data_IF_290164135081
#
_entry.id   IF_290164135081
#
_cell.length_a   1.000
_cell.length_b   1.000
_cell.length_c   1.000
_cell.angle_alpha   90.00
_cell.angle_beta   90.00
_cell.angle_gamma   90.00
#
_symmetry.space_group_name_H-M   'P 1'
#
loop_
_entity.id
_entity.type
_entity.pdbx_description
1 polymer ?
#
# COMPACT_ATOMS: atom_id res chain seq x y z
N UNK A 1 69.66 -9.29 35.15
CA UNK A 1 69.57 -8.13 34.10
C UNK A 1 68.61 -8.39 32.84
N UNK A 2 67.25 -7.86 33.20
CA UNK A 2 66.95 -8.24 32.02
C UNK A 2 66.65 -8.80 30.97
N UNK A 3 65.11 -9.02 30.74
CA UNK A 3 64.05 -8.22 29.83
C UNK A 3 62.70 -8.86 30.41
N UNK A 4 61.83 -7.81 30.33
CA UNK A 4 59.98 -7.88 30.37
C UNK A 4 59.99 -8.32 28.63
N UNK A 5 58.47 -8.23 28.69
CA UNK A 5 57.55 -8.45 28.11
C UNK A 5 57.47 -8.78 26.07
N UNK A 6 56.98 -9.11 25.32
CA UNK A 6 56.01 -9.12 24.85
C UNK A 6 54.84 -10.21 24.54
N UNK A 7 54.40 -9.79 25.14
CA UNK A 7 52.56 -10.96 25.05
C UNK A 7 51.89 -10.38 23.70
N UNK A 8 52.05 -10.98 22.69
CA UNK A 8 51.39 -11.20 21.69
C UNK A 8 49.97 -11.48 21.78
N UNK A 9 48.86 -10.87 21.85
CA UNK A 9 47.88 -11.17 22.54
C UNK A 9 47.03 -10.55 21.04
N UNK A 10 46.72 -10.92 19.77
CA UNK A 10 46.08 -10.87 18.38
C UNK A 10 45.54 -11.99 17.99
N UNK A 11 44.36 -12.80 18.75
CA UNK A 11 42.79 -12.44 18.26
C UNK A 11 42.64 -11.91 17.01
N UNK A 12 42.88 -13.54 15.95
CA UNK A 12 42.41 -13.57 14.63
C UNK A 12 41.10 -13.79 15.00
N UNK A 13 40.38 -12.33 14.81
CA UNK A 13 38.93 -12.50 14.63
C UNK A 13 38.32 -12.79 13.28
N UNK A 14 37.98 -13.23 13.38
CA UNK A 14 36.88 -13.79 12.42
C UNK A 14 36.12 -12.67 11.50
N UNK A 15 36.61 -12.56 10.23
CA UNK A 15 36.03 -12.04 9.21
C UNK A 15 35.75 -13.19 7.72
N UNK A 16 35.09 -14.25 8.69
CA UNK A 16 33.85 -14.31 7.74
C UNK A 16 33.37 -12.78 6.74
N UNK A 17 33.53 -11.95 5.79
CA UNK A 17 32.55 -11.51 5.52
C UNK A 17 31.30 -12.56 4.63
N UNK A 18 30.10 -12.27 5.54
CA UNK A 18 28.94 -12.64 4.78
C UNK A 18 28.70 -12.00 4.30
N UNK A 19 28.98 -12.74 2.88
CA UNK A 19 28.67 -12.00 2.06
C UNK A 19 27.47 -12.15 2.32
N UNK A 20 26.41 -11.33 3.14
CA UNK A 20 24.58 -11.13 3.17
C UNK A 20 24.67 -10.73 1.49
N UNK A 21 24.17 -11.60 0.88
CA UNK A 21 23.70 -11.29 -0.40
C UNK A 21 23.36 -9.98 -0.77
N UNK A 22 23.34 -9.13 -1.70
CA UNK A 22 22.60 -7.51 -1.92
C UNK A 22 20.71 -8.43 -1.93
N UNK A 23 20.00 -8.24 -1.19
CA UNK A 23 19.13 -8.45 -0.37
C UNK A 23 18.21 -8.75 -2.14
N UNK A 24 18.33 -9.87 -2.51
CA UNK A 24 17.71 -10.67 -3.63
C UNK A 24 15.82 -9.84 -3.44
N UNK A 25 15.44 -9.52 -2.34
CA UNK A 25 14.47 -9.07 -2.07
C UNK A 25 13.98 -8.15 -3.07
N UNK A 26 12.36 -8.24 -3.80
CA UNK A 26 11.64 -7.10 -4.60
C UNK A 26 11.11 -6.07 -4.02
N UNK A 27 11.05 -4.73 -4.50
CA UNK A 27 11.22 -3.42 -3.55
C UNK A 27 9.44 -4.06 -3.74
N UNK A 28 8.47 -4.62 -4.00
CA UNK A 28 7.23 -4.84 -3.55
C UNK A 28 7.21 -5.72 -2.62
N UNK A 29 8.01 -6.87 -2.13
CA UNK A 29 8.29 -7.53 -0.91
C UNK A 29 8.03 -6.24 -0.05
N UNK A 30 9.73 -5.58 0.26
CA UNK A 30 9.83 -4.74 1.35
C UNK A 30 8.53 -3.97 1.32
N UNK A 31 7.58 -3.52 0.58
CA UNK A 31 6.29 -2.54 0.91
C UNK A 31 5.39 -3.63 1.54
N UNK A 32 4.83 -4.73 1.30
CA UNK A 32 4.25 -5.95 1.93
C UNK A 32 4.86 -5.93 3.39
N UNK A 33 6.00 -6.21 3.89
CA UNK A 33 6.31 -6.60 5.00
C UNK A 33 6.24 -5.33 5.90
N UNK A 34 5.90 -3.88 5.25
CA UNK A 34 5.24 -3.11 6.19
C UNK A 34 4.23 -2.38 5.92
N UNK A 35 3.31 -3.52 5.52
CA UNK A 35 1.85 -3.78 5.65
C UNK A 35 0.92 -3.31 6.88
N UNK A 36 -0.15 -3.10 7.16
CA UNK A 36 -0.94 -3.20 8.35
C UNK A 36 -0.63 -4.62 8.61
N UNK A 37 -0.82 -5.72 10.37
CA UNK A 37 -0.71 -6.85 10.79
C UNK A 37 -2.26 -7.77 9.81
N UNK A 38 -2.00 -8.65 8.71
CA UNK A 38 -2.42 -9.64 8.29
C UNK A 38 -3.06 -9.56 6.46
N UNK A 39 -1.85 -7.89 6.04
CA UNK A 39 -2.20 -7.62 4.89
C UNK A 39 -1.06 -7.86 4.02
N UNK A 40 0.18 -8.88 4.62
CA UNK A 40 1.30 -9.23 4.06
C UNK A 40 0.94 -9.76 3.00
N UNK A 41 0.57 -11.15 3.06
CA UNK A 41 0.54 -11.83 2.38
C UNK A 41 -0.96 -11.72 1.22
N UNK A 42 -1.75 -11.33 1.48
CA UNK A 42 -2.84 -10.11 0.45
C UNK A 42 -1.71 -9.15 -0.76
N UNK A 43 -1.23 -8.34 0.07
CA UNK A 43 -0.09 -7.62 -0.47
C UNK A 43 0.78 -8.44 -2.10
N UNK A 44 1.49 -9.45 -1.09
CA UNK A 44 2.41 -9.75 -1.97
C UNK A 44 1.76 -10.68 -3.07
N UNK A 45 0.07 -11.18 -2.82
CA UNK A 45 -0.10 -12.18 -4.35
C UNK A 45 -0.81 -10.56 -5.03
N UNK A 46 -1.27 -9.52 -4.63
CA UNK A 46 -1.58 -8.72 -5.59
C UNK A 46 -0.51 -8.12 -6.23
N UNK A 47 0.27 -7.28 -5.47
CA UNK A 47 1.67 -6.65 -5.86
C UNK A 47 2.17 -7.43 -7.03
N UNK A 48 2.49 -9.10 -7.04
CA UNK A 48 3.37 -10.02 -7.69
C UNK A 48 2.43 -9.91 -9.56
N UNK A 49 0.93 -10.37 -9.39
CA UNK A 49 0.31 -9.88 -10.04
C UNK A 49 0.41 -9.39 -11.36
N UNK A 50 0.74 -8.16 -11.22
CA UNK A 50 1.56 -6.69 -12.36
C UNK A 50 2.74 -6.68 -12.59
N UNK A 51 2.66 -6.82 -14.02
CA UNK A 51 4.18 -7.43 -14.40
C UNK A 51 5.18 -5.96 -14.16
N UNK A 52 4.08 -4.54 -14.27
CA UNK A 52 5.40 -3.07 -13.51
C UNK A 52 5.28 -3.08 -12.73
N UNK A 53 4.57 -3.94 -11.49
CA UNK A 53 5.40 -3.49 -10.20
C UNK A 53 5.76 -4.99 -9.99
N UNK A 54 5.91 -5.83 -10.25
CA UNK A 54 7.10 -7.04 -9.92
C UNK A 54 8.37 -6.61 -10.52
N UNK A 55 8.39 -5.77 -11.73
CA UNK A 55 9.89 -5.49 -12.13
C UNK A 55 10.00 -4.33 -11.87
N UNK A 56 9.43 -3.53 -11.56
CA UNK A 56 10.08 -1.95 -10.89
C UNK A 56 11.24 -1.87 -10.26
N UNK A 57 12.26 -0.74 -10.43
CA UNK A 57 13.31 -0.24 -10.28
C UNK A 57 14.16 0.86 -9.52
N UNK A 58 12.91 1.27 -9.20
CA UNK A 58 13.10 1.92 -7.79
C UNK A 58 11.76 2.06 -7.18
N UNK A 59 11.58 3.15 -6.31
CA UNK A 59 10.53 2.98 -5.19
C UNK A 59 9.17 3.79 -6.28
N UNK A 60 9.97 5.14 -7.29
CA UNK A 60 8.85 6.18 -7.57
C UNK A 60 8.08 5.40 -8.62
N UNK A 61 9.08 4.56 -9.59
CA UNK A 61 8.12 3.64 -10.59
C UNK A 61 7.71 2.54 -10.26
N UNK A 62 7.70 1.86 -8.83
CA UNK A 62 6.37 1.38 -7.80
C UNK A 62 5.72 2.08 -7.27
N UNK A 63 5.82 2.71 -6.91
CA UNK A 63 4.54 3.87 -6.09
C UNK A 63 4.11 4.20 -6.99
N UNK A 64 3.99 4.85 -7.71
CA UNK A 64 3.50 4.95 -9.42
C UNK A 64 2.27 4.07 -9.87
N UNK A 65 3.23 2.78 -10.03
CA UNK A 65 2.03 1.11 -10.83
C UNK A 65 1.10 1.27 -9.91
N UNK A 66 1.74 1.25 -8.58
CA UNK A 66 0.71 0.77 -7.22
C UNK A 66 -0.30 1.88 -6.90
N UNK A 67 -0.04 3.23 -7.44
CA UNK A 67 -1.05 3.94 -7.41
C UNK A 67 -2.09 4.25 -8.41
N UNK A 68 -2.11 3.50 -9.58
CA UNK A 68 -2.26 3.79 -10.70
C UNK A 68 -3.57 2.77 -10.69
N UNK A 69 -2.93 1.31 -9.72
CA UNK A 69 -3.77 0.42 -9.74
C UNK A 69 -4.86 0.78 -8.62
N UNK A 70 -4.20 1.21 -7.59
CA UNK A 70 -5.37 1.89 -6.48
C UNK A 70 -6.56 2.77 -7.43
N UNK A 71 -5.80 4.03 -7.96
CA UNK A 71 -7.00 4.76 -8.80
C UNK A 71 -7.92 3.97 -9.26
N UNK A 72 -7.58 2.81 -10.72
CA UNK A 72 -8.32 1.65 -10.90
C UNK A 72 -9.46 1.41 -10.45
N UNK A 73 -8.99 0.59 -9.60
CA UNK A 73 -9.88 -0.26 -8.79
C UNK A 73 -10.61 0.44 -7.74
N UNK A 74 -10.80 1.97 -7.14
CA UNK A 74 -11.07 2.85 -6.60
C UNK A 74 -12.73 3.55 -7.97
N UNK A 75 -12.01 3.80 -9.23
CA UNK A 75 -13.09 3.76 -9.99
C UNK A 75 -13.93 3.21 -10.49
N UNK A 76 -13.39 1.71 -10.35
CA UNK A 76 -14.41 0.64 -10.75
C UNK A 76 -15.02 0.54 -9.40
N UNK A 77 -14.26 0.61 -8.89
CA UNK A 77 -15.87 0.30 -7.23
C UNK A 77 -16.78 1.81 -7.32
N UNK A 78 -16.49 2.28 -7.55
CA UNK A 78 -17.44 3.71 -7.51
C UNK A 78 -18.16 3.52 -8.65
N UNK A 79 -17.79 3.23 -9.87
CA UNK A 79 -19.06 2.82 -11.01
C UNK A 79 -19.65 1.37 -10.69
N UNK A 80 -19.03 0.48 -10.04
CA UNK A 80 -19.99 -0.66 -9.40
C UNK A 80 -21.22 0.00 -8.49
N UNK A 81 -21.02 0.54 -7.44
CA UNK A 81 -21.43 1.08 -6.43
C UNK A 81 -23.04 1.74 -7.21
N UNK A 82 -22.04 2.76 -8.27
CA UNK A 82 -23.36 3.66 -8.65
C UNK A 82 -24.32 3.13 -9.09
N UNK A 83 -24.45 2.11 -9.60
CA UNK A 83 -25.26 1.11 -10.34
C UNK A 83 -26.01 -0.20 -9.92
N UNK A 84 -25.23 -0.23 -8.61
CA UNK A 84 -26.11 -1.37 -7.39
C UNK A 84 -27.17 -0.94 -7.11
N UNK A 85 -28.40 -1.53 -7.94
CA UNK A 85 -29.82 -1.33 -7.58
C UNK A 85 -30.23 0.07 -7.92
N UNK A 86 -29.88 0.41 -8.78
CA UNK A 86 -30.08 1.93 -9.56
C UNK A 86 -31.41 2.67 -9.87
N UNK A 87 -32.07 1.46 -9.99
CA UNK A 87 -34.11 2.21 -10.13
C UNK A 87 -34.29 2.08 -7.84
N UNK A 88 -33.88 1.68 -7.36
CA UNK A 88 -34.42 1.58 -5.89
C UNK A 88 -33.05 1.38 -5.28
N UNK A 89 -32.54 2.36 -5.24
CA UNK A 89 -30.70 2.22 -4.39
C UNK A 89 -30.71 2.99 -2.93
N UNK A 90 -30.19 2.03 -2.29
CA UNK A 90 -30.38 2.40 -0.87
C UNK A 90 -29.54 3.38 -0.68
N UNK A 91 -29.52 4.46 0.10
CA UNK A 91 -29.31 5.77 0.77
C UNK A 91 -27.57 5.12 1.26
N UNK A 92 -27.54 4.21 1.91
CA UNK A 92 -26.20 3.97 2.21
C UNK A 92 -25.17 3.70 0.64
N UNK A 93 -25.39 3.15 -0.26
CA UNK A 93 -25.13 3.38 -0.99
C UNK A 93 -25.30 4.20 -2.25
N UNK A 94 -25.68 5.01 -2.18
CA UNK A 94 -25.80 6.34 -3.03
C UNK A 94 -24.29 7.19 -1.93
N UNK A 95 -24.14 7.53 -0.88
CA UNK A 95 -23.41 8.02 0.01
C UNK A 95 -22.37 7.32 -0.72
N UNK A 96 -22.16 6.15 -0.35
CA UNK A 96 -20.53 4.66 -1.42
C UNK A 96 -20.56 6.09 -1.95
N UNK A 97 -21.19 6.19 -3.46
CA UNK A 97 -20.85 6.27 -4.78
C UNK A 97 -20.56 7.73 -5.03
N UNK A 98 -21.39 8.58 -3.95
CA UNK A 98 -21.42 10.14 -4.79
C UNK A 98 -20.67 10.55 -3.75
N UNK A 99 -20.15 10.23 -2.18
CA UNK A 99 -19.43 11.14 -1.90
C UNK A 99 -17.63 10.14 -0.64
N UNK A 100 -17.86 8.92 -0.36
CA UNK A 100 -17.01 8.43 0.01
C UNK A 100 -15.53 7.98 -1.01
N UNK A 101 -16.39 7.36 -2.18
CA UNK A 101 -15.29 6.96 -3.67
C UNK A 101 -15.03 8.16 -4.13
N UNK A 102 -15.58 9.23 -3.90
CA UNK A 102 -15.04 10.38 -4.45
C UNK A 102 -13.86 10.77 -3.69
N UNK A 103 -14.24 10.85 -2.79
CA UNK A 103 -13.22 11.43 -1.65
C UNK A 103 -11.75 10.32 -1.84
N UNK A 104 -11.85 9.00 -1.77
CA UNK A 104 -10.91 8.44 -1.94
C UNK A 104 -10.44 8.43 -2.87
N UNK A 105 -10.76 8.46 -4.62
CA UNK A 105 -10.27 8.58 -5.83
C UNK A 105 -9.76 10.28 -5.78
N UNK A 106 -10.38 11.31 -5.31
CA UNK A 106 -9.38 12.15 -5.23
C UNK A 106 -8.20 12.18 -4.44
N UNK A 107 -7.91 11.42 -3.51
CA UNK A 107 -6.81 11.12 -2.36
C UNK A 107 -5.71 10.65 -3.18
N UNK A 108 -5.71 9.54 -3.69
CA UNK A 108 -5.20 9.01 -4.54
C UNK A 108 -4.67 9.75 -5.57
N UNK A 109 -5.54 10.83 -6.47
CA UNK A 109 -5.07 11.72 -7.58
C UNK A 109 -4.15 12.87 -6.99
N UNK A 110 -4.48 13.19 -5.62
CA UNK A 110 -3.27 13.88 -4.80
C UNK A 110 -1.84 13.26 -4.18
N UNK A 111 -2.13 11.85 -4.13
CA UNK A 111 -1.06 11.33 -3.22
C UNK A 111 -0.28 11.12 -4.90
N UNK A 112 -0.61 11.11 -6.20
CA UNK A 112 0.45 10.79 -7.63
C UNK A 112 1.09 12.17 -7.42
N UNK A 113 0.14 13.02 -7.64
CA UNK A 113 0.57 14.69 -7.64
C UNK A 113 1.62 15.11 -6.87
N UNK A 114 1.48 14.68 -5.73
CA UNK A 114 2.96 14.98 -4.37
C UNK A 114 4.03 13.84 -4.62
N UNK A 115 3.93 12.59 -5.40
CA UNK A 115 4.79 11.42 -5.30
C UNK A 115 6.60 11.65 -4.58
N UNK A 116 6.65 13.20 -6.30
CA UNK A 116 8.27 13.37 -6.29
C UNK A 116 7.84 14.31 -5.21
N UNK A 117 7.28 15.56 -5.05
CA UNK A 117 7.74 16.59 -4.40
C UNK A 117 7.89 16.59 -3.18
N UNK A 118 6.77 15.96 -2.68
CA UNK A 118 6.73 15.54 -0.95
C UNK A 118 5.81 13.96 -0.54
N UNK A 119 6.86 13.16 -0.84
CA UNK A 119 6.73 11.84 -0.53
C UNK A 119 5.70 11.45 0.89
N UNK A 120 6.41 12.75 1.98
CA UNK A 120 5.07 12.43 3.07
C UNK A 120 3.86 12.78 2.89
N UNK A 121 3.67 13.86 2.19
CA UNK A 121 2.52 14.62 1.95
C UNK A 121 1.47 13.65 0.83
N UNK A 122 2.48 12.53 0.09
CA UNK A 122 1.83 11.59 -0.97
C UNK A 122 1.34 10.60 -0.07
N UNK A 123 1.97 9.87 0.58
CA UNK A 123 1.68 8.75 1.64
C UNK A 123 0.44 8.84 2.66
N UNK A 124 0.40 10.20 3.00
CA UNK A 124 -0.02 10.73 3.92
C UNK A 124 -1.74 10.77 3.15
N UNK A 125 -1.62 11.39 1.76
CA UNK A 125 -2.90 11.20 1.27
C UNK A 125 -3.41 9.93 0.50
N UNK A 126 -2.16 9.07 0.21
CA UNK A 126 -2.59 7.65 -0.10
C UNK A 126 -3.39 6.86 1.20
N UNK A 127 -3.21 7.42 2.17
CA UNK A 127 -3.56 6.69 3.63
C UNK A 127 -4.82 7.16 4.00
N UNK A 128 -4.93 8.17 3.90
CA UNK A 128 -6.53 9.27 3.98
C UNK A 128 -7.39 8.80 2.55
N UNK A 129 -7.15 8.06 1.53
CA UNK A 129 -7.96 7.42 0.28
C UNK A 129 -8.43 5.98 0.75
N UNK A 130 -7.82 5.54 2.11
CA UNK A 130 -8.65 4.19 2.36
C UNK A 130 -10.04 4.87 3.53
N UNK A 131 -9.93 6.16 3.70
CA UNK A 131 -11.31 6.43 4.39
C UNK A 131 -12.71 6.07 3.65
N UNK A 132 -12.14 6.28 2.61
CA UNK A 132 -13.71 6.34 1.51
C UNK A 132 -14.17 4.76 2.01
N UNK A 133 -13.20 3.69 1.50
CA UNK A 133 -13.92 2.32 1.14
C UNK A 133 -14.30 1.89 2.64
N UNK A 134 -13.86 2.35 3.69
CA UNK A 134 -13.60 2.27 5.36
C UNK A 134 -15.61 2.83 5.59
N UNK A 135 -15.36 4.28 5.27
CA UNK A 135 -16.80 4.39 5.90
C UNK A 135 -18.10 4.32 4.93
N UNK A 136 -18.19 3.61 3.71
CA UNK A 136 -18.60 2.52 2.76
C UNK A 136 -18.95 1.64 3.15
N UNK A 137 -17.88 0.80 3.96
CA UNK A 137 -18.15 -0.58 4.48
C UNK A 137 -19.10 -0.54 5.87
N UNK A 138 -19.19 0.89 6.77
CA UNK A 138 -19.61 1.36 8.07
C UNK A 138 -20.98 1.26 7.52
N UNK A 139 -21.57 2.08 6.44
CA UNK A 139 -22.31 2.74 6.15
C UNK A 139 -23.37 1.70 5.55
N UNK A 140 -22.92 0.50 4.55
CA UNK A 140 -23.58 -0.67 4.07
C UNK A 140 -23.82 -1.80 5.19
N UNK A 141 -22.98 -1.54 6.08
CA UNK A 141 -23.50 -2.50 7.01
C UNK A 141 -24.16 -2.34 7.80
N UNK A 142 -24.42 -0.86 8.25
CA UNK A 142 -25.28 -0.27 9.43
C UNK A 142 -26.96 -0.45 8.17
N UNK A 143 -26.71 -0.30 7.30
CA UNK A 143 -27.89 -0.12 6.33
C UNK A 143 -28.57 -1.86 6.07
N UNK A 144 -27.71 -2.92 6.85
CA UNK A 144 -27.85 -4.69 6.44
C UNK A 144 -27.60 -5.03 5.40
N UNK A 145 -27.18 -4.39 4.21
CA UNK A 145 -26.85 -4.71 3.06
C UNK A 145 -25.71 -5.70 2.86
N UNK A 146 -26.02 -6.66 2.17
CA UNK A 146 -25.11 -7.98 2.27
C UNK A 146 -24.95 -8.22 0.96
N UNK A 147 -23.79 -7.52 0.53
CA UNK A 147 -23.62 -7.69 -1.12
C UNK A 147 -22.03 -8.28 -0.94
N UNK A 148 -21.70 -9.10 -1.23
CA UNK A 148 -20.35 -9.66 -0.87
C UNK A 148 -19.12 -9.05 -2.25
N UNK A 149 -19.82 -8.30 -3.39
CA UNK A 149 -18.99 -7.52 -4.03
C UNK A 149 -18.46 -6.28 -3.59
N UNK A 150 -19.09 -5.29 -3.06
CA UNK A 150 -19.02 -4.17 -2.39
C UNK A 150 -18.16 -4.37 -1.45
N UNK A 151 -18.72 -5.41 -0.59
CA UNK A 151 -17.32 -5.77 0.65
C UNK A 151 -16.06 -5.83 -0.02
N UNK A 152 -15.71 -6.94 -1.02
CA UNK A 152 -14.84 -7.13 -1.75
C UNK A 152 -13.88 -6.27 -1.98
N UNK A 153 -14.58 -5.15 -2.90
CA UNK A 153 -13.92 -3.94 -3.35
C UNK A 153 -13.45 -2.89 -2.13
N UNK A 154 -14.10 -2.40 -1.29
CA UNK A 154 -14.40 -1.95 -0.38
C UNK A 154 -13.03 -2.55 0.06
N UNK A 155 -12.63 -3.95 0.65
CA UNK A 155 -11.33 -4.58 0.86
C UNK A 155 -10.13 -4.36 0.05
N UNK A 156 -10.77 -4.60 -1.27
CA UNK A 156 -9.27 -4.34 -1.67
C UNK A 156 -9.03 -2.90 -2.50
N UNK A 157 -9.43 -2.16 -2.15
CA UNK A 157 -9.17 -0.31 -1.96
C UNK A 157 -8.36 0.14 -0.50
N UNK A 158 -9.30 -0.46 0.47
CA UNK A 158 -8.46 -0.06 1.51
C UNK A 158 -7.03 -0.82 1.76
N UNK A 159 -7.09 -1.86 1.20
CA UNK A 159 -5.48 -2.63 1.22
C UNK A 159 -4.43 -1.31 0.13
N UNK A 160 -4.93 -1.42 -0.85
CA UNK A 160 -4.05 -0.52 -1.95
C UNK A 160 -4.10 1.02 -1.35
N UNK A 161 -4.89 1.62 -0.58
CA UNK A 161 -4.37 2.51 0.13
C UNK A 161 -3.55 2.53 1.29
N UNK A 162 -3.23 1.14 1.88
CA UNK A 162 -2.17 0.74 2.63
C UNK A 162 -0.88 1.17 2.48
N UNK A 163 -0.80 -0.10 1.29
CA UNK A 163 0.44 -0.32 0.07
C UNK A 163 0.67 0.77 -0.57
N UNK A 164 -0.31 1.62 -1.23
CA UNK A 164 0.78 2.72 -1.78
C UNK A 164 0.99 3.82 -0.52
N UNK A 165 0.09 3.92 0.47
CA UNK A 165 1.04 4.86 1.99
C UNK A 165 2.15 4.28 2.39
N UNK A 166 2.11 3.01 2.55
CA UNK A 166 3.59 2.22 2.72
C UNK A 166 4.83 2.52 1.65
N UNK A 167 4.53 2.19 0.28
CA UNK A 167 5.16 2.48 -0.96
C UNK A 167 5.79 3.76 -0.76
N UNK A 168 4.89 5.12 -1.07
CA UNK A 168 5.12 6.38 -0.13
C UNK A 168 6.21 6.76 0.48
N UNK A 169 6.37 5.90 1.57
CA UNK A 169 6.98 6.22 2.97
C UNK A 169 8.10 5.53 2.58
N UNK A 170 8.45 4.88 1.83
CA UNK A 170 9.64 4.28 1.53
C UNK A 170 10.69 5.13 0.51
N UNK A 171 10.33 6.47 0.36
CA UNK A 171 10.76 7.67 -0.46
C UNK A 171 11.45 8.12 -0.03
N UNK A 172 11.10 8.29 1.69
CA UNK A 172 11.36 8.93 2.43
C UNK A 172 12.55 8.85 2.97
N UNK A 173 13.32 9.81 2.66
CA UNK A 173 15.24 9.85 3.76
C UNK A 173 15.21 10.59 4.93
#
# INVERSE_FOLDING_TARGET
MNSYLFFTLSIILIFSDSLIPASCINLYESVCDDTLHGYKDPCLRLLQSDRKIATAKNYVDLTNSILDMALAKATYGQVYISNFNKKNQPPAIKECATTHYPGCISSFKKAKAELVKNPVAASYAARLAGDGPDYCADAIKAANIDDHKIFNINRMVLLLSDIASVSARKLVK
#
